data_IF_273885247226
#
_entry.id   IF_273885247226
#
_cell.length_a   1.000
_cell.length_b   1.000
_cell.length_c   1.000
_cell.angle_alpha   90.00
_cell.angle_beta   90.00
_cell.angle_gamma   90.00
#
_symmetry.space_group_name_H-M   'P 1'
#
loop_
_entity.id
_entity.type
_entity.pdbx_description
1 polymer ?
#
# COMPACT_ATOMS: atom_id res chain seq x y z
N UNK A 1 -45.08 -10.45 -21.65
CA UNK A 1 -45.94 -9.38 -20.52
C UNK A 1 -46.22 -10.47 -19.60
N UNK A 2 -46.24 -9.80 -18.43
CA UNK A 2 -46.54 -10.14 -17.09
C UNK A 2 -47.89 -9.71 -16.74
N UNK A 3 -48.86 -10.70 -15.91
CA UNK A 3 -49.95 -10.59 -15.84
C UNK A 3 -49.99 -10.62 -14.59
N UNK A 4 -51.38 -10.35 -13.85
CA UNK A 4 -51.80 -10.02 -12.60
C UNK A 4 -52.90 -9.91 -11.74
N UNK A 5 -53.63 -10.06 -11.23
CA UNK A 5 -54.86 -9.97 -10.50
C UNK A 5 -55.31 -8.20 -9.74
N UNK A 6 -55.56 -7.58 -10.62
CA UNK A 6 -55.92 -6.03 -10.29
C UNK A 6 -56.93 -6.26 -9.07
N UNK A 7 -56.45 -5.38 -8.26
CA UNK A 7 -57.81 -5.52 -7.14
C UNK A 7 -59.09 -4.09 -7.27
N UNK A 8 -58.87 -3.07 -8.03
CA UNK A 8 -59.74 -2.19 -8.83
C UNK A 8 -60.38 -2.61 -9.45
N UNK A 9 -59.90 -3.28 -10.62
CA UNK A 9 -61.03 -3.89 -11.88
C UNK A 9 -61.14 -5.33 -11.54
N UNK A 10 -61.16 -6.31 -10.46
CA UNK A 10 -61.64 -7.61 -9.50
C UNK A 10 -61.44 -8.33 -10.95
N UNK A 11 -59.87 -8.29 -11.98
CA UNK A 11 -59.87 -9.16 -12.84
C UNK A 11 -58.16 -9.38 -13.01
N UNK A 12 -57.81 -10.22 -13.82
CA UNK A 12 -56.34 -10.37 -14.37
C UNK A 12 -56.11 -9.57 -15.33
N UNK A 13 -55.10 -8.98 -15.68
CA UNK A 13 -55.08 -7.39 -16.33
C UNK A 13 -53.38 -8.42 -16.79
N UNK A 14 -53.05 -7.89 -17.57
CA UNK A 14 -51.28 -7.29 -18.47
C UNK A 14 -51.19 -6.31 -17.13
N UNK A 15 -49.99 -6.60 -16.52
CA UNK A 15 -49.05 -5.63 -15.95
C UNK A 15 -47.97 -4.61 -16.71
N UNK A 16 -47.72 -3.20 -16.42
CA UNK A 16 -46.61 -3.10 -16.80
C UNK A 16 -45.63 -2.09 -16.04
N UNK A 17 -43.89 -2.49 -16.14
CA UNK A 17 -43.13 -1.64 -15.19
C UNK A 17 -43.44 -0.27 -15.60
N UNK A 18 -43.11 0.50 -14.16
CA UNK A 18 -42.98 1.72 -14.32
C UNK A 18 -42.24 2.14 -12.97
N UNK A 19 -41.01 3.03 -13.42
CA UNK A 19 -39.57 3.56 -12.81
C UNK A 19 -40.69 4.73 -11.59
N UNK A 20 -40.03 4.94 -10.87
CA UNK A 20 -40.45 6.31 -10.24
C UNK A 20 -39.16 6.19 -8.67
N UNK A 21 -39.05 7.71 -7.94
CA UNK A 21 -38.14 7.64 -6.86
C UNK A 21 -38.70 6.65 -5.67
N UNK A 22 -38.32 6.19 -4.72
CA UNK A 22 -38.87 5.92 -3.53
C UNK A 22 -37.49 5.96 -2.56
N UNK A 23 -38.27 5.96 -1.38
CA UNK A 23 -37.22 6.38 -0.51
C UNK A 23 -37.01 5.23 1.05
N UNK A 24 -36.34 4.43 1.11
CA UNK A 24 -36.11 3.51 1.65
C UNK A 24 -35.66 3.55 3.17
N UNK A 25 -35.83 3.45 4.44
CA UNK A 25 -35.06 3.19 5.59
C UNK A 25 -34.19 2.38 5.93
N UNK A 26 -33.31 2.42 5.55
CA UNK A 26 -31.95 1.71 6.05
C UNK A 26 -31.41 1.89 7.45
N UNK A 27 -31.39 0.82 8.50
CA UNK A 27 -31.26 1.33 9.63
C UNK A 27 -31.65 2.40 10.40
N UNK A 28 -32.56 3.01 9.81
CA UNK A 28 -33.18 4.53 10.44
C UNK A 28 -32.45 5.56 9.34
N UNK A 29 -31.68 5.31 8.55
CA UNK A 29 -31.34 6.10 7.66
C UNK A 29 -32.03 5.80 6.28
N UNK A 30 -32.35 7.49 5.79
CA UNK A 30 -33.04 7.13 4.76
C UNK A 30 -32.24 7.06 3.26
N UNK A 31 -32.34 6.35 2.39
CA UNK A 31 -31.95 6.12 1.14
C UNK A 31 -32.84 6.26 -0.34
N UNK A 32 -32.57 6.84 -0.94
CA UNK A 32 -33.41 7.06 -2.11
C UNK A 32 -32.91 5.91 -3.08
N UNK A 33 -33.68 5.77 -3.73
CA UNK A 33 -33.14 4.51 -4.77
C UNK A 33 -34.28 5.32 -5.98
N UNK A 34 -33.84 6.50 -6.96
CA UNK A 34 -34.45 6.92 -7.86
C UNK A 34 -35.26 6.44 -8.87
N UNK A 35 -34.72 5.05 -9.75
CA UNK A 35 -34.99 4.37 -10.85
C UNK A 35 -35.64 2.98 -9.95
N UNK A 36 -37.06 3.21 -8.96
CA UNK A 36 -37.75 1.79 -7.99
C UNK A 36 -38.65 1.20 -9.06
N UNK A 37 -38.56 0.49 -9.31
CA UNK A 37 -39.46 -0.57 -10.35
C UNK A 37 -40.61 -1.02 -9.63
N UNK A 38 -41.89 -0.66 -9.97
CA UNK A 38 -42.98 -1.36 -9.58
C UNK A 38 -43.49 -1.52 -10.99
N UNK A 39 -45.26 -2.40 -11.04
CA UNK A 39 -45.83 -2.54 -11.52
C UNK A 39 -47.42 -1.96 -11.75
N UNK A 40 -47.71 -1.60 -12.64
CA UNK A 40 -49.14 -1.11 -12.68
C UNK A 40 -50.27 -1.98 -13.34
N UNK A 41 -51.43 -1.57 -13.59
CA UNK A 41 -52.36 -2.69 -14.33
C UNK A 41 -52.90 -1.69 -15.42
N UNK A 42 -52.45 -2.25 -16.20
CA UNK A 42 -52.61 -1.27 -17.81
C UNK A 42 -53.78 -0.85 -18.67
N UNK A 43 -54.99 -1.12 -17.66
CA UNK A 43 -56.15 -0.97 -17.80
C UNK A 43 -56.84 0.27 -16.97
N UNK A 44 -56.52 0.32 -15.14
CA UNK A 44 -57.01 1.45 -14.51
C UNK A 44 -55.91 2.09 -14.16
N UNK A 45 -54.91 1.68 -14.58
CA UNK A 45 -53.50 2.45 -13.75
C UNK A 45 -52.97 2.11 -12.14
N UNK A 46 -53.82 1.31 -11.75
CA UNK A 46 -53.71 0.52 -9.85
C UNK A 46 -52.06 0.38 -10.04
N UNK A 47 -50.76 0.50 -9.33
CA UNK A 47 -49.96 -0.18 -8.56
C UNK A 47 -50.43 -1.40 -8.43
N UNK A 48 -49.58 -2.63 -8.49
CA UNK A 48 -50.00 -3.87 -8.36
C UNK A 48 -48.46 -4.46 -7.88
N UNK A 49 -48.40 -4.70 -6.28
CA UNK A 49 -47.16 -5.45 -5.85
C UNK A 49 -47.29 -6.32 -6.61
N UNK A 50 -45.43 -6.65 -6.85
CA UNK A 50 -44.98 -7.51 -7.00
C UNK A 50 -43.39 -8.06 -6.31
N UNK A 51 -43.29 -9.23 -6.02
CA UNK A 51 -42.45 -9.58 -4.60
C UNK A 51 -41.44 -9.52 -5.50
N UNK A 52 -41.16 -9.93 -6.71
CA UNK A 52 -39.63 -9.54 -7.20
C UNK A 52 -39.13 -8.17 -7.26
N UNK A 53 -40.35 -7.29 -7.96
CA UNK A 53 -40.17 -5.67 -7.98
C UNK A 53 -39.39 -5.50 -6.41
N UNK A 54 -40.10 -5.19 -5.33
CA UNK A 54 -39.62 -4.98 -4.22
C UNK A 54 -38.41 -5.45 -3.45
N UNK A 55 -38.38 -7.04 -3.67
CA UNK A 55 -36.98 -7.29 -3.62
C UNK A 55 -35.69 -6.59 -4.61
N UNK A 56 -35.77 -6.26 -5.64
CA UNK A 56 -35.00 -5.87 -6.56
C UNK A 56 -34.73 -4.24 -5.92
N UNK A 57 -35.82 -3.56 -5.37
CA UNK A 57 -35.98 -1.90 -4.88
C UNK A 57 -35.00 -1.94 -3.62
N UNK A 58 -34.98 -3.30 -2.52
CA UNK A 58 -34.46 -3.02 -1.46
C UNK A 58 -33.22 -3.70 -1.53
N UNK A 59 -32.54 -4.42 -2.52
CA UNK A 59 -31.29 -4.89 -3.12
C UNK A 59 -30.59 -3.46 -3.26
N UNK A 60 -31.48 -2.66 -4.15
CA UNK A 60 -31.04 -1.31 -4.84
C UNK A 60 -30.78 -0.38 -3.42
N UNK A 61 -31.27 -0.25 -2.62
CA UNK A 61 -31.33 0.40 -1.03
C UNK A 61 -30.15 0.18 -0.51
N UNK A 62 -30.07 -1.33 -0.25
CA UNK A 62 -29.33 -2.08 0.93
C UNK A 62 -27.48 -1.37 -0.27
N UNK A 63 -27.21 -1.63 -0.95
CA UNK A 63 -26.26 -1.33 -2.38
C UNK A 63 -25.81 -0.15 -2.27
N UNK A 64 -27.04 1.02 -1.70
CA UNK A 64 -26.44 2.18 -1.90
C UNK A 64 -26.33 2.68 -0.53
N UNK A 65 -26.68 2.12 0.24
CA UNK A 65 -26.07 2.18 1.31
C UNK A 65 -24.62 1.60 1.71
N UNK A 66 -24.82 0.56 1.00
CA UNK A 66 -22.90 0.01 1.41
C UNK A 66 -21.80 1.07 0.68
N UNK A 67 -22.15 1.42 -0.29
CA UNK A 67 -21.46 2.41 -1.02
C UNK A 67 -21.53 3.94 -0.06
N UNK A 68 -22.57 4.30 0.29
CA UNK A 68 -22.16 5.04 1.15
C UNK A 68 -21.38 5.06 2.35
N UNK A 69 -21.50 3.79 3.08
CA UNK A 69 -20.46 3.74 4.19
C UNK A 69 -19.61 3.07 4.04
N UNK A 70 -19.27 2.47 3.00
CA UNK A 70 -17.78 1.56 2.69
C UNK A 70 -18.05 0.49 2.99
N UNK A 71 -18.71 -0.32 3.13
CA UNK A 71 -19.11 -1.57 3.70
C UNK A 71 -19.13 -2.36 2.21
N UNK A 72 -18.74 -3.67 2.44
CA UNK A 72 -18.44 -5.04 1.45
C UNK A 72 -19.65 -5.58 0.37
N UNK A 73 -20.02 -5.11 -0.56
CA UNK A 73 -20.71 -5.96 -1.18
C UNK A 73 -20.86 -7.46 -1.11
N UNK A 74 -22.12 -8.27 -1.48
CA UNK A 74 -22.07 -9.86 -1.50
C UNK A 74 -21.43 -10.43 -1.83
N UNK A 75 -21.11 -9.62 -3.62
CA UNK A 75 -20.35 -10.40 -4.38
C UNK A 75 -18.73 -10.39 -3.91
N UNK A 76 -18.30 -9.20 -3.33
CA UNK A 76 -16.54 -9.28 -2.42
C UNK A 76 -16.79 -9.75 -1.22
N UNK A 77 -17.51 -10.29 -0.26
CA UNK A 77 -17.36 -10.89 0.79
C UNK A 77 -17.43 -12.81 0.07
N UNK A 78 -18.30 -12.82 -1.03
CA UNK A 78 -18.14 -14.49 -2.10
C UNK A 78 -16.82 -14.45 -2.08
N UNK A 79 -15.93 -13.85 -2.90
CA UNK A 79 -14.87 -13.19 -3.52
C UNK A 79 -13.51 -13.45 -2.73
N UNK A 80 -13.68 -12.71 -1.35
CA UNK A 80 -12.53 -12.94 -0.27
C UNK A 80 -12.75 -14.67 -0.15
N UNK A 81 -14.09 -15.28 0.22
CA UNK A 81 -13.99 -16.42 0.72
C UNK A 81 -13.41 -17.44 -0.41
N UNK A 82 -13.65 -17.65 -1.73
CA UNK A 82 -13.35 -18.25 -2.92
C UNK A 82 -11.71 -18.58 -2.90
N UNK A 83 -11.08 -16.95 -2.54
CA UNK A 83 -9.51 -16.59 -2.57
C UNK A 83 -9.09 -17.38 -1.78
N UNK A 84 -9.39 -17.76 -0.73
CA UNK A 84 -8.96 -19.00 0.39
C UNK A 84 -9.41 -20.53 0.27
N UNK A 85 -10.21 -20.64 -1.07
CA UNK A 85 -10.89 -21.99 -1.83
C UNK A 85 -11.96 -22.39 -0.04
N UNK A 86 -12.80 -21.65 0.88
CA UNK A 86 -13.72 -22.15 2.20
C UNK A 86 -14.94 -22.03 0.91
N UNK A 87 -15.93 -22.64 1.65
CA UNK A 87 -17.20 -23.05 2.16
C UNK A 87 -17.58 -22.01 2.95
N UNK A 88 -18.70 -21.72 2.77
CA UNK A 88 -19.52 -20.55 3.28
C UNK A 88 -19.27 -21.01 4.81
N UNK A 89 -20.07 -22.23 5.08
CA UNK A 89 -19.37 -22.76 7.06
C UNK A 89 -18.65 -23.04 7.06
N UNK A 90 -17.20 -23.10 6.26
CA UNK A 90 -15.93 -23.00 6.80
C UNK A 90 -15.47 -21.96 6.98
N UNK A 91 -15.79 -21.22 6.34
CA UNK A 91 -15.21 -19.50 6.76
C UNK A 91 -16.11 -19.05 8.27
N UNK A 92 -17.39 -19.20 7.99
CA UNK A 92 -18.16 -18.65 9.56
C UNK A 92 -17.42 -19.73 10.66
N UNK A 93 -17.53 -20.59 10.66
CA UNK A 93 -16.43 -21.60 11.69
C UNK A 93 -15.08 -21.06 12.27
N UNK A 94 -14.61 -20.39 10.53
CA UNK A 94 -13.18 -20.19 10.99
C UNK A 94 -13.57 -19.21 11.66
N UNK A 95 -14.41 -18.12 11.46
CA UNK A 95 -14.34 -16.35 12.12
C UNK A 95 -14.97 -16.39 12.93
N UNK A 96 -15.81 -17.63 13.84
CA UNK A 96 -16.40 -17.82 15.04
C UNK A 96 -18.08 -17.18 14.89
N UNK A 97 -18.41 -17.08 13.86
CA UNK A 97 -19.64 -16.82 13.48
C UNK A 97 -20.24 -17.74 13.48
N UNK A 98 -22.18 -17.63 13.29
CA UNK A 98 -22.96 -18.16 12.88
C UNK A 98 -23.14 -18.92 11.67
N UNK A 99 -23.33 -20.43 11.46
CA UNK A 99 -23.26 -20.98 10.18
C UNK A 99 -24.04 -20.45 9.14
N UNK A 100 -25.24 -19.53 9.61
CA UNK A 100 -25.77 -18.70 8.35
C UNK A 100 -25.41 -17.32 8.29
N UNK A 101 -24.64 -17.03 9.03
CA UNK A 101 -23.76 -15.50 8.81
C UNK A 101 -23.52 -15.15 7.43
N UNK A 102 -21.91 -16.03 6.75
CA UNK A 102 -21.98 -16.04 5.71
C UNK A 102 -23.06 -15.85 4.90
N UNK A 103 -23.89 -16.68 4.66
CA UNK A 103 -24.76 -17.07 3.69
C UNK A 103 -25.57 -15.89 3.53
N UNK A 104 -26.13 -15.44 4.44
CA UNK A 104 -27.06 -14.07 4.40
C UNK A 104 -26.33 -12.96 3.81
N UNK A 105 -25.20 -12.54 4.46
CA UNK A 105 -24.10 -11.74 3.55
C UNK A 105 -24.25 -11.48 1.85
N UNK A 106 -23.48 -13.06 1.49
CA UNK A 106 -23.36 -13.58 0.18
C UNK A 106 -25.01 -13.69 -0.74
N UNK A 107 -25.88 -13.58 0.16
CA UNK A 107 -27.42 -13.22 -0.60
C UNK A 107 -27.52 -11.64 -0.41
N UNK A 108 -27.12 -11.20 0.45
CA UNK A 108 -27.26 -9.57 -0.18
C UNK A 108 -27.66 -8.63 1.34
N UNK A 109 -27.74 -9.76 2.51
CA UNK A 109 -28.01 -9.21 3.47
C UNK A 109 -26.84 -8.29 4.32
N UNK A 110 -27.21 -6.88 5.10
CA UNK A 110 -26.69 -5.84 5.76
C UNK A 110 -25.81 -6.85 6.48
N UNK A 111 -24.25 -6.37 6.53
CA UNK A 111 -24.01 -7.05 7.61
C UNK A 111 -23.30 -5.84 8.48
N UNK A 112 -22.91 -6.06 10.21
CA UNK A 112 -22.89 -5.57 11.12
C UNK A 112 -21.36 -5.15 10.44
N UNK A 113 -21.26 -3.97 11.28
CA UNK A 113 -19.90 -3.23 11.18
C UNK A 113 -18.60 -3.85 11.62
N UNK A 114 -19.25 -4.75 12.90
CA UNK A 114 -17.75 -5.57 13.54
C UNK A 114 -17.78 -7.10 12.29
N UNK A 115 -18.37 -7.27 11.79
CA UNK A 115 -18.25 -8.50 10.73
C UNK A 115 -17.72 -8.02 9.17
N UNK A 116 -17.93 -6.83 9.08
CA UNK A 116 -17.41 -6.43 8.05
C UNK A 116 -16.10 -5.89 8.24
N UNK A 117 -15.69 -5.72 9.24
CA UNK A 117 -14.34 -4.98 9.64
C UNK A 117 -13.39 -6.50 9.27
N UNK A 118 -13.68 -7.58 9.85
CA UNK A 118 -12.99 -8.87 10.17
C UNK A 118 -13.13 -8.92 8.86
N UNK A 119 -13.90 -9.46 7.82
CA UNK A 119 -13.82 -9.60 6.42
C UNK A 119 -12.68 -8.58 5.58
N UNK A 120 -12.93 -7.30 5.64
CA UNK A 120 -11.96 -6.51 5.26
C UNK A 120 -10.67 -6.98 5.64
N UNK A 121 -10.16 -6.92 7.18
CA UNK A 121 -8.70 -7.58 7.60
C UNK A 121 -8.27 -8.72 7.02
N UNK A 122 -9.40 -9.54 7.03
CA UNK A 122 -8.85 -10.63 6.19
C UNK A 122 -8.67 -11.19 4.20
N UNK A 123 -9.11 -10.03 4.13
CA UNK A 123 -9.07 -9.42 2.33
C UNK A 123 -7.72 -9.01 2.63
N UNK A 124 -7.06 -7.79 3.55
CA UNK A 124 -5.69 -7.49 2.87
C UNK A 124 -4.87 -8.22 3.96
N UNK A 125 -4.45 -8.60 4.82
CA UNK A 125 -4.08 -9.56 5.76
C UNK A 125 -4.41 -11.05 5.88
N UNK A 126 -4.02 -12.04 4.87
CA UNK A 126 -4.35 -13.81 4.75
C UNK A 126 -3.67 -14.08 6.20
N UNK A 127 -3.10 -13.43 6.81
CA UNK A 127 -2.22 -14.44 8.13
C UNK A 127 -3.53 -14.16 9.48
N UNK A 128 -4.54 -13.00 9.16
CA UNK A 128 -5.65 -12.92 10.43
C UNK A 128 -6.08 -14.25 10.23
N UNK A 129 -6.52 -14.52 8.97
CA UNK A 129 -7.54 -15.68 8.56
C UNK A 129 -6.88 -16.91 9.21
N UNK A 130 -6.00 -17.36 9.32
CA UNK A 130 -5.11 -18.06 10.01
C UNK A 130 -5.06 -18.28 11.50
N UNK A 131 -5.12 -16.81 12.31
CA UNK A 131 -5.12 -16.77 13.68
C UNK A 131 -6.42 -17.01 14.21
N UNK A 132 -7.16 -16.63 13.21
CA UNK A 132 -8.55 -17.10 13.46
C UNK A 132 -9.01 -18.41 13.69
N UNK A 133 -8.95 -18.90 12.33
CA UNK A 133 -8.86 -20.81 12.55
C UNK A 133 -8.17 -21.43 13.56
N UNK A 134 -6.98 -20.52 13.85
CA UNK A 134 -6.19 -21.16 15.70
C UNK A 134 -7.24 -20.73 16.82
N UNK A 135 -7.44 -19.77 16.83
CA UNK A 135 -8.43 -19.53 17.87
C UNK A 135 -9.52 -20.44 18.11
N UNK A 136 -10.16 -20.81 16.99
CA UNK A 136 -11.14 -21.35 16.68
C UNK A 136 -10.88 -22.92 16.15
N UNK A 137 -9.83 -23.44 16.59
CA UNK A 137 -9.11 -25.12 16.37
C UNK A 137 -10.25 -25.62 16.79
N UNK A 138 -11.30 -25.77 18.56
CA UNK A 138 -12.17 -26.52 18.80
C UNK A 138 -13.54 -26.40 18.21
N UNK A 139 -13.16 -25.84 17.21
CA UNK A 139 -14.92 -26.56 16.70
C UNK A 139 -14.58 -27.28 15.29
N UNK A 140 -13.66 -27.66 14.96
CA UNK A 140 -13.29 -28.70 14.31
C UNK A 140 -12.67 -29.78 14.44
N UNK A 141 -13.10 -31.09 13.46
CA UNK A 141 -12.29 -31.93 13.42
C UNK A 141 -10.59 -32.10 13.47
N UNK A 142 -10.50 -32.56 14.03
CA UNK A 142 -8.45 -32.71 14.02
C UNK A 142 -8.01 -32.89 12.38
N UNK A 143 -8.77 -33.40 11.26
CA UNK A 143 -8.27 -33.97 10.30
C UNK A 143 -8.96 -32.64 9.27
N UNK A 144 -10.32 -32.18 10.06
CA UNK A 144 -11.37 -31.01 8.78
C UNK A 144 -9.94 -29.65 9.65
N UNK A 145 -9.65 -29.66 10.32
CA UNK A 145 -8.51 -28.23 10.99
C UNK A 145 -7.23 -28.33 10.45
N UNK A 146 -6.51 -29.67 10.35
CA UNK A 146 -5.18 -29.97 9.19
C UNK A 146 -5.08 -29.53 8.11
N UNK A 147 -7.18 -29.92 7.23
CA UNK A 147 -7.32 -29.74 5.65
C UNK A 147 -6.56 -27.93 5.12
N UNK A 148 -7.63 -27.56 6.70
CA UNK A 148 -8.19 -25.71 6.18
C UNK A 148 -6.75 -24.83 6.42
N UNK A 149 -6.02 -25.53 7.44
CA UNK A 149 -4.63 -24.84 7.61
C UNK A 149 -3.81 -25.03 6.56
N UNK A 150 -3.84 -25.60 6.30
CA UNK A 150 -2.67 -26.34 5.29
C UNK A 150 -3.32 -25.77 3.82
N UNK A 151 -4.69 -25.57 3.21
CA UNK A 151 -5.03 -24.48 2.57
C UNK A 151 -4.87 -23.26 2.66
N UNK A 152 -5.54 -22.43 3.67
CA UNK A 152 -5.17 -20.91 4.41
C UNK A 152 -3.55 -20.60 4.67
N UNK A 153 -2.69 -21.72 5.05
CA UNK A 153 -1.42 -21.73 4.79
C UNK A 153 -0.47 -21.51 3.36
N UNK A 154 -0.68 -22.40 2.61
CA UNK A 154 -0.81 -22.27 0.79
C UNK A 154 -0.71 -20.72 0.46
N UNK A 155 -1.62 -20.25 0.89
CA UNK A 155 -2.32 -18.92 0.55
C UNK A 155 -1.43 -17.55 0.82
N UNK A 156 -1.46 -17.56 2.04
CA UNK A 156 -0.58 -16.85 2.94
C UNK A 156 1.54 -16.86 2.42
N UNK A 157 1.58 -18.34 1.91
CA UNK A 157 3.42 -18.80 1.65
C UNK A 157 3.18 -17.90 0.16
N UNK A 158 2.15 -18.13 -0.72
CA UNK A 158 1.75 -17.75 -2.04
C UNK A 158 1.53 -16.02 -2.28
N UNK A 159 1.17 -15.41 -0.82
CA UNK A 159 1.22 -14.22 -0.89
C UNK A 159 2.51 -13.75 -0.74
N UNK A 160 3.67 -14.41 0.55
CA UNK A 160 4.58 -14.09 0.75
C UNK A 160 5.70 -14.14 -0.58
N UNK A 161 5.40 -15.59 -1.42
CA UNK A 161 6.60 -16.14 -2.22
C UNK A 161 6.37 -14.42 -3.36
N UNK A 162 4.63 -14.31 -3.40
CA UNK A 162 4.96 -13.19 -4.50
C UNK A 162 5.54 -11.72 -4.10
N UNK A 163 5.45 -11.88 -3.05
CA UNK A 163 5.95 -10.07 -2.37
C UNK A 163 7.73 -10.53 -2.22
N UNK A 164 8.51 -11.56 -2.28
CA UNK A 164 9.53 -12.14 -2.50
C UNK A 164 9.88 -12.00 -4.19
N UNK A 165 8.91 -12.36 -4.64
CA UNK A 165 9.72 -12.05 -6.19
C UNK A 165 9.42 -10.47 -6.70
N UNK A 166 8.41 -9.81 -6.37
CA UNK A 166 8.32 -8.13 -6.28
C UNK A 166 9.44 -7.64 -6.13
N UNK A 167 9.71 -8.18 -4.68
CA UNK A 167 10.99 -7.58 -3.87
C UNK A 167 12.41 -7.66 -4.78
N UNK A 168 12.70 -9.31 -5.50
CA UNK A 168 13.62 -9.62 -6.31
C UNK A 168 13.69 -8.66 -7.93
N UNK A 169 12.60 -8.42 -8.45
CA UNK A 169 12.16 -8.01 -9.56
C UNK A 169 12.53 -6.42 -8.97
N UNK A 170 12.33 -5.66 -8.05
CA UNK A 170 12.53 -4.40 -7.99
C UNK A 170 13.98 -4.20 -7.52
N UNK A 171 14.52 -5.25 -6.98
CA UNK A 171 16.55 -4.88 -6.50
C UNK A 171 16.85 -5.30 -8.22
N UNK A 172 16.56 -6.14 -8.77
CA UNK A 172 17.25 -6.19 -10.28
C UNK A 172 17.09 -4.84 -10.80
N UNK A 173 15.97 -4.14 -10.93
CA UNK A 173 15.63 -2.71 -11.14
C UNK A 173 16.78 -2.19 -10.54
N UNK A 174 17.19 -1.75 -9.80
CA UNK A 174 18.55 -1.14 -9.31
C UNK A 174 19.56 -1.78 -9.45
N UNK A 175 19.91 -2.83 -9.31
CA UNK A 175 20.94 -3.68 -9.46
C UNK A 175 21.93 -3.29 -10.73
N UNK A 176 20.79 -3.71 -12.12
CA UNK A 176 21.21 -4.54 -13.08
C UNK A 176 21.81 -3.69 -14.37
N UNK A 177 21.90 -2.15 -13.99
CA UNK A 177 22.11 -1.47 -15.25
C UNK A 177 22.52 0.01 -15.24
N UNK A 178 23.81 0.39 -13.97
CA UNK A 178 24.59 1.29 -14.46
C UNK A 178 25.83 1.03 -14.24
N UNK A 179 26.56 1.23 -15.18
CA UNK A 179 28.05 1.57 -16.03
C UNK A 179 29.08 1.19 -14.45
N UNK A 180 29.97 0.38 -13.98
CA UNK A 180 30.85 0.44 -13.27
C UNK A 180 30.91 2.07 -12.37
N UNK A 181 31.36 3.07 -13.47
CA UNK A 181 31.84 4.50 -12.81
C UNK A 181 30.73 5.33 -12.49
N UNK A 182 29.36 5.18 -12.75
CA UNK A 182 27.85 5.58 -11.91
C UNK A 182 28.06 4.88 -10.63
N UNK A 183 28.32 3.80 -10.32
CA UNK A 183 28.31 3.40 -9.28
C UNK A 183 29.51 3.51 -8.37
N UNK A 184 30.38 4.31 -8.11
CA UNK A 184 31.42 4.27 -7.74
C UNK A 184 32.23 3.27 -7.49
N UNK A 185 32.40 2.52 -8.54
CA UNK A 185 33.15 0.79 -8.49
C UNK A 185 32.50 -0.07 -7.30
N UNK A 186 31.55 0.02 -6.59
CA UNK A 186 30.81 -0.79 -5.97
C UNK A 186 29.73 -1.34 -6.35
N UNK A 187 29.46 -2.48 -5.86
CA UNK A 187 27.86 -3.41 -6.54
C UNK A 187 27.23 -2.94 -5.14
N UNK A 188 25.88 -2.36 -5.67
CA UNK A 188 24.93 -2.04 -5.10
C UNK A 188 24.18 -3.57 -3.92
N UNK A 189 23.93 -3.01 -2.45
CA UNK A 189 24.76 -3.84 -1.75
C UNK A 189 22.84 -3.02 -0.89
N UNK A 190 21.79 -3.72 -1.07
CA UNK A 190 20.96 -3.63 -0.10
C UNK A 190 20.54 -3.48 1.05
N UNK A 191 21.16 -4.28 1.62
CA UNK A 191 20.93 -4.99 2.95
C UNK A 191 21.86 -3.83 3.29
N UNK A 192 23.43 -3.35 3.24
CA UNK A 192 24.25 -1.91 3.58
C UNK A 192 23.48 -0.77 3.24
N UNK A 193 22.77 -0.25 2.40
CA UNK A 193 21.73 0.48 2.04
C UNK A 193 20.56 0.52 3.39
N UNK A 194 20.05 -0.50 3.80
CA UNK A 194 18.78 -0.69 4.59
C UNK A 194 19.54 -0.50 6.27
N UNK A 195 20.56 -0.56 6.22
CA UNK A 195 21.27 -0.40 7.58
C UNK A 195 21.78 1.11 7.83
N UNK A 196 22.13 1.85 6.92
CA UNK A 196 22.54 3.17 6.63
C UNK A 196 21.47 3.68 6.72
N UNK A 197 20.41 3.80 6.04
CA UNK A 197 18.70 4.82 5.84
C UNK A 197 18.29 4.39 7.31
N UNK A 198 18.15 3.41 8.05
CA UNK A 198 17.68 3.30 9.12
C UNK A 198 18.66 3.78 10.14
N UNK A 199 19.55 4.03 10.19
CA UNK A 199 20.64 4.67 10.76
C UNK A 199 20.75 6.15 11.04
N UNK A 200 20.58 6.77 9.52
CA UNK A 200 20.43 7.82 9.26
C UNK A 200 19.22 8.68 9.83
N UNK A 201 18.26 8.26 9.39
CA UNK A 201 16.59 8.32 9.98
C UNK A 201 16.70 8.32 11.81
N UNK A 202 16.93 7.26 12.48
CA UNK A 202 16.92 7.47 14.00
C UNK A 202 18.13 8.77 14.73
N UNK A 203 19.34 9.16 14.10
CA UNK A 203 20.12 10.01 13.99
C UNK A 203 19.85 11.70 13.73
N UNK A 204 19.12 11.44 12.66
CA UNK A 204 18.56 13.01 11.98
C UNK A 204 16.78 13.44 12.54
N UNK A 205 15.96 12.24 13.13
CA UNK A 205 14.70 12.45 13.69
C UNK A 205 13.75 12.85 12.53
N UNK A 206 13.93 14.21 12.21
CA UNK A 206 13.33 15.05 10.83
C UNK A 206 13.98 14.53 9.69
N UNK A 207 13.46 13.28 9.20
CA UNK A 207 14.63 13.33 8.09
C UNK A 207 13.17 13.45 7.12
N UNK A 208 13.20 13.76 5.97
CA UNK A 208 12.10 13.76 4.51
C UNK A 208 13.00 13.45 3.71
N UNK A 209 12.35 12.64 2.68
CA UNK A 209 12.84 12.53 1.60
C UNK A 209 13.78 13.15 0.42
N UNK A 210 13.78 14.04 0.56
CA UNK A 210 14.56 15.16 0.02
C UNK A 210 15.59 15.24 0.36
N UNK A 211 15.94 15.55 1.94
CA UNK A 211 16.64 14.98 2.74
C UNK A 211 17.99 13.93 3.17
N UNK A 212 17.14 12.96 2.76
CA UNK A 212 18.03 11.68 2.69
C UNK A 212 18.59 11.22 1.22
N UNK A 213 17.95 11.88 0.26
CA UNK A 213 18.91 11.24 -1.42
C UNK A 213 20.50 12.56 -1.16
N UNK A 214 19.94 13.36 0.01
CA UNK A 214 21.59 14.56 -0.04
C UNK A 214 21.94 14.01 0.73
N UNK A 215 21.98 13.43 1.62
CA UNK A 215 22.78 12.94 2.69
C UNK A 215 23.33 11.55 2.05
N UNK A 216 22.71 10.94 1.67
CA UNK A 216 23.55 9.37 0.88
C UNK A 216 24.22 9.80 -0.19
N UNK A 217 24.23 10.91 -0.97
CA UNK A 217 24.54 11.49 -2.13
C UNK A 217 26.44 11.70 -1.83
N UNK A 218 25.97 12.92 -0.63
CA UNK A 218 27.25 13.48 0.31
C UNK A 218 28.18 12.01 0.63
N UNK A 219 27.24 11.13 1.48
CA UNK A 219 28.34 10.23 1.58
C UNK A 219 28.98 9.26 0.78
N UNK A 220 28.28 8.88 -0.54
CA UNK A 220 28.74 7.78 -1.63
C UNK A 220 30.04 8.94 -2.42
N UNK A 221 29.90 10.34 -2.40
CA UNK A 221 30.18 10.85 -3.18
C UNK A 221 31.81 11.34 -2.16
N UNK A 222 31.98 11.62 -1.27
CA UNK A 222 32.76 11.88 -0.11
C UNK A 222 33.87 10.73 0.22
N UNK A 223 33.12 9.41 0.57
CA UNK A 223 33.63 7.56 0.44
C UNK A 223 34.64 7.38 -1.13
N UNK A 224 33.87 8.31 -2.11
CA UNK A 224 34.51 8.14 -3.38
C UNK A 224 35.64 8.96 -3.90
N UNK A 225 35.69 9.91 -3.55
CA UNK A 225 36.72 11.50 -3.38
C UNK A 225 37.70 10.50 -2.67
N UNK A 226 37.40 10.03 -1.32
CA UNK A 226 38.56 9.34 -0.15
C UNK A 226 39.08 8.00 -0.81
N UNK A 227 38.56 6.94 -1.14
CA UNK A 227 38.74 5.55 -1.03
C UNK A 227 38.44 5.06 -2.88
N UNK A 228 38.36 5.79 -3.03
CA UNK A 228 37.88 5.71 -4.80
C UNK A 228 36.73 4.59 -4.84
N UNK A 229 35.90 4.14 -3.79
CA UNK A 229 34.76 3.19 -4.23
C UNK A 229 33.72 4.29 -3.30
N UNK A 230 32.73 4.10 -3.70
CA UNK A 230 31.12 4.66 -3.11
C UNK A 230 30.91 3.77 -1.58
N UNK A 231 30.24 3.72 -0.55
CA UNK A 231 29.94 3.22 0.20
C UNK A 231 28.38 1.83 -0.78
N UNK A 232 27.81 2.87 -0.80
CA UNK A 232 26.31 2.20 -1.05
C UNK A 232 26.21 1.08 -2.24
N UNK A 233 27.00 1.57 -3.32
CA UNK A 233 26.95 1.41 -4.57
C UNK A 233 25.50 2.04 -5.41
N UNK A 234 24.63 2.80 -5.18
CA UNK A 234 23.76 3.60 -5.68
C UNK A 234 24.37 4.36 -6.90
N UNK A 235 23.68 4.62 -7.52
CA UNK A 235 24.09 5.61 -8.74
C UNK A 235 23.63 7.00 -8.49
N UNK A 236 23.27 8.05 -9.05
CA UNK A 236 23.10 9.73 -9.13
C UNK A 236 22.88 10.07 -9.87
N UNK A 237 21.25 10.57 -10.27
CA UNK A 237 20.96 11.62 -11.07
C UNK A 237 20.37 12.91 -10.64
N UNK A 238 20.86 13.59 -11.77
CA UNK A 238 20.46 15.41 -11.65
C UNK A 238 18.90 15.37 -11.40
N UNK A 239 18.21 15.75 -10.63
CA UNK A 239 16.71 16.06 -9.88
C UNK A 239 16.67 17.94 -9.74
N UNK A 240 15.32 17.84 -10.09
CA UNK A 240 14.92 19.20 -10.02
C UNK A 240 15.62 19.91 -8.52
N UNK A 241 14.95 19.07 -7.74
CA UNK A 241 15.69 19.63 -6.46
C UNK A 241 16.77 18.89 -5.68
N UNK A 242 18.11 18.84 -6.34
CA UNK A 242 19.42 18.10 -6.53
C UNK A 242 19.12 17.07 -7.12
N UNK A 243 20.71 16.38 -6.71
CA UNK A 243 21.35 15.17 -6.56
C UNK A 243 20.02 14.07 -5.88
N UNK A 244 19.66 13.06 -6.76
CA UNK A 244 18.79 11.84 -5.78
C UNK A 244 19.72 10.74 -6.51
N UNK A 245 19.60 9.09 -5.19
CA UNK A 245 19.31 7.91 -6.18
C UNK A 245 18.26 8.11 -7.32
N UNK A 246 19.21 7.14 -8.15
CA UNK A 246 18.47 6.58 -9.72
C UNK A 246 16.93 5.66 -8.76
N UNK A 247 16.10 6.01 -9.77
CA UNK A 247 15.20 5.22 -9.11
C UNK A 247 14.80 5.22 -7.46
N UNK A 248 14.97 6.42 -7.34
CA UNK A 248 14.92 6.43 -5.73
C UNK A 248 13.54 6.36 -5.08
N UNK A 249 12.21 6.14 -5.78
CA UNK A 249 10.79 5.85 -5.20
C UNK A 249 11.21 4.43 -5.07
N UNK A 250 11.62 3.72 -6.29
CA UNK A 250 11.79 2.11 -5.87
C UNK A 250 12.47 1.32 -4.74
N UNK A 251 13.61 2.29 -4.23
CA UNK A 251 14.46 1.88 -3.24
C UNK A 251 13.43 2.26 -2.12
N UNK A 252 12.83 3.51 -1.53
CA UNK A 252 12.15 3.59 -0.57
C UNK A 252 10.82 2.89 -0.59
N UNK A 253 10.17 2.10 -1.68
CA UNK A 253 9.38 1.16 -1.69
C UNK A 253 9.87 -0.10 -1.06
N UNK A 254 11.06 -0.41 -1.61
CA UNK A 254 11.73 -1.77 -1.21
C UNK A 254 12.39 -1.60 0.41
N UNK A 255 12.81 -0.64 0.88
CA UNK A 255 12.69 -0.07 1.99
C UNK A 255 11.77 -0.44 3.19
N UNK A 256 11.08 0.62 2.78
CA UNK A 256 9.39 -0.16 3.64
C UNK A 256 8.98 -1.16 3.83
N UNK A 257 8.52 -1.67 2.26
CA UNK A 257 8.13 -3.74 2.55
C UNK A 257 9.41 -4.45 3.26
N UNK A 258 10.79 -3.69 3.33
CA UNK A 258 11.60 -5.16 4.07
C UNK A 258 11.48 -4.81 5.57
N UNK A 259 10.69 -3.85 5.55
CA UNK A 259 10.95 -3.05 7.30
C UNK A 259 12.09 -2.40 8.16
N UNK A 260 12.96 -1.91 6.72
CA UNK A 260 13.71 -1.16 7.18
C UNK A 260 13.72 0.39 7.83
N UNK A 261 12.53 0.84 7.06
CA UNK A 261 12.20 2.17 7.46
C UNK A 261 10.35 2.06 7.21
N UNK A 262 9.62 3.31 8.40
CA UNK A 262 8.30 3.53 7.94
C UNK A 262 8.52 4.92 7.11
N UNK A 263 7.54 4.83 6.08
CA UNK A 263 7.53 6.56 4.94
C UNK A 263 6.57 6.60 5.28
N UNK A 264 5.91 7.83 6.04
CA UNK A 264 4.45 8.65 6.25
C UNK A 264 4.80 9.99 5.60
N UNK A 265 3.49 9.79 4.59
CA UNK A 265 3.05 11.41 3.90
C UNK A 265 2.88 12.22 5.07
N UNK A 266 3.32 13.18 5.61
CA UNK A 266 2.86 14.47 5.66
C UNK A 266 2.01 15.21 5.06
N UNK A 267 1.10 16.41 5.69
CA UNK A 267 0.62 17.42 5.00
C UNK A 267 1.47 18.68 5.84
N UNK A 268 1.72 19.51 5.15
CA UNK A 268 2.65 20.61 5.56
C UNK A 268 2.38 21.82 4.98
N UNK A 269 0.99 22.48 5.00
CA UNK A 269 0.21 23.46 4.26
C UNK A 269 -0.28 22.90 3.03
N UNK A 270 0.32 23.68 2.38
CA UNK A 270 -0.26 23.63 0.43
C UNK A 270 1.42 22.63 -0.03
N UNK A 271 1.83 21.87 0.54
CA UNK A 271 2.96 20.56 0.22
C UNK A 271 2.61 19.66 1.27
N UNK A 272 3.10 18.70 0.46
CA UNK A 272 2.95 17.23 0.92
C UNK A 272 4.58 16.45 0.81
N UNK A 273 4.88 15.82 2.23
CA UNK A 273 6.44 15.24 2.68
C UNK A 273 6.80 14.56 3.18
N UNK A 274 7.31 12.88 2.33
CA UNK A 274 8.06 11.87 2.96
C UNK A 274 8.38 12.12 4.01
N UNK A 275 8.14 11.50 5.57
CA UNK A 275 8.98 11.62 6.57
C UNK A 275 9.40 9.64 6.91
N UNK A 276 10.22 10.01 6.67
CA UNK A 276 10.92 8.18 6.64
C UNK A 276 11.56 8.76 8.31
N UNK A 277 11.05 7.03 8.99
CA UNK A 277 11.42 6.61 10.16
C UNK A 277 12.17 5.35 10.62
N UNK A 278 13.25 5.42 11.31
CA UNK A 278 13.61 4.05 11.27
C UNK A 278 12.59 3.16 11.92
N UNK A 279 12.44 1.26 11.05
CA UNK A 279 11.58 0.51 12.04
C UNK A 279 12.13 -0.56 12.23
N UNK A 280 13.59 -0.47 12.20
CA UNK A 280 14.62 -1.73 12.91
C UNK A 280 15.84 -0.69 13.67
N UNK A 281 16.44 -1.28 14.71
CA UNK A 281 17.76 -1.01 14.95
C UNK A 281 18.69 -1.53 13.98
N UNK A 282 19.67 -0.25 13.05
CA UNK A 282 20.15 -0.59 12.62
C UNK A 282 21.79 -1.50 13.06
N UNK A 283 22.13 -2.15 12.11
CA UNK A 283 23.58 -3.05 12.60
C UNK A 283 24.61 -2.49 11.81
N UNK A 284 25.54 -1.45 12.05
CA UNK A 284 26.49 -0.35 11.02
C UNK A 284 27.64 -1.68 11.22
N UNK A 285 27.40 -3.02 11.70
CA UNK A 285 28.43 -4.06 11.64
C UNK A 285 29.64 -4.42 10.54
N UNK A 286 28.87 -4.57 9.39
CA UNK A 286 29.24 -4.66 7.89
C UNK A 286 30.27 -3.41 7.52
N UNK A 287 30.27 -1.91 7.74
CA UNK A 287 30.54 -1.17 7.44
C UNK A 287 32.34 -0.79 8.41
N UNK A 288 33.12 -0.82 7.34
CA UNK A 288 34.15 -0.44 7.50
C UNK A 288 34.79 0.97 8.40
N UNK A 289 35.86 1.72 8.73
CA UNK A 289 35.88 2.21 9.21
C UNK A 289 35.77 4.28 8.69
N UNK A 290 36.38 3.75 7.23
CA UNK A 290 36.48 4.55 6.58
C UNK A 290 34.84 5.51 6.18
N UNK A 291 34.05 4.19 6.12
CA UNK A 291 32.46 4.18 5.78
C UNK A 291 32.11 4.85 6.97
N UNK A 292 32.26 4.49 8.12
CA UNK A 292 31.37 4.89 8.70
C UNK A 292 31.87 6.30 9.67
N UNK A 293 33.46 6.59 8.91
CA UNK A 293 33.55 7.77 9.74
C UNK A 293 33.15 9.10 8.58
N UNK A 294 33.07 8.60 7.34
CA UNK A 294 32.21 9.40 6.32
C UNK A 294 30.87 9.91 6.88
N UNK A 295 30.06 9.01 7.23
CA UNK A 295 28.46 8.81 7.52
C UNK A 295 28.37 9.42 8.55
N UNK A 296 29.20 9.87 9.39
CA UNK A 296 29.27 10.29 11.09
C UNK A 296 29.40 12.06 10.83
N UNK A 297 30.55 11.84 9.40
CA UNK A 297 30.91 13.76 8.90
C UNK A 297 29.69 14.28 8.33
N UNK A 298 28.87 13.63 7.42
CA UNK A 298 27.74 13.85 6.85
C UNK A 298 26.85 14.58 7.67
N UNK A 299 26.25 13.39 8.59
CA UNK A 299 25.07 13.57 9.23
C UNK A 299 25.44 14.77 10.30
N UNK A 300 26.95 14.69 11.07
CA UNK A 300 27.16 15.90 11.60
C UNK A 300 27.26 17.13 11.23
N UNK A 301 27.74 17.25 9.97
CA UNK A 301 27.06 18.46 9.25
C UNK A 301 26.15 18.92 8.81
N UNK A 302 25.50 18.01 8.47
CA UNK A 302 24.38 18.01 7.39
C UNK A 302 22.55 17.59 7.99
N UNK A 303 23.15 16.78 9.43
CA UNK A 303 21.64 16.49 9.68
C UNK A 303 20.68 17.35 10.27
N UNK A 304 21.34 18.40 10.43
CA UNK A 304 20.48 19.37 10.90
C UNK A 304 19.86 20.46 10.16
N UNK A 305 20.56 20.56 8.81
CA UNK A 305 20.14 21.70 7.89
C UNK A 305 18.19 20.87 7.37
N UNK A 306 17.50 22.23 6.55
CA UNK A 306 16.55 21.47 6.33
C UNK A 306 16.49 21.04 4.49
N UNK A 307 15.72 20.57 4.03
CA UNK A 307 15.44 19.73 2.93
C UNK A 307 15.57 20.90 1.84
N UNK A 308 15.60 22.53 2.23
CA UNK A 308 15.52 23.54 1.24
C UNK A 308 17.32 24.27 0.98
N UNK A 309 17.70 24.28 2.37
CA UNK A 309 19.01 24.02 2.37
C UNK A 309 20.26 23.19 1.84
N UNK A 310 19.76 21.80 1.75
CA UNK A 310 20.29 21.40 0.95
C UNK A 310 20.12 21.10 -0.37
N UNK A 311 19.02 21.74 -0.86
CA UNK A 311 18.52 21.63 -2.04
C UNK A 311 19.51 22.55 -2.84
N UNK A 312 19.31 24.18 -2.06
CA UNK A 312 20.01 24.84 -2.30
C UNK A 312 21.76 25.20 -2.58
N UNK A 313 22.31 24.36 -1.49
CA UNK A 313 23.45 24.19 -1.44
C UNK A 313 23.90 23.15 -3.16
N UNK A 314 23.08 21.89 -2.82
CA UNK A 314 23.82 21.09 -4.18
C UNK A 314 23.10 21.90 -5.47
N UNK A 315 22.40 23.13 -5.41
CA UNK A 315 22.10 23.63 -6.62
C UNK A 315 23.40 24.80 -7.26
N UNK A 316 24.26 25.11 -5.94
CA UNK A 316 25.61 25.68 -6.27
C UNK A 316 26.65 24.70 -6.83
N UNK A 317 26.59 23.68 -7.54
CA UNK A 317 27.61 22.97 -7.27
C UNK A 317 27.21 22.94 -8.84
N UNK A 318 28.63 22.71 -9.71
CA UNK A 318 28.87 22.91 -10.93
C UNK A 318 28.70 21.02 -11.81
N UNK A 319 28.40 20.44 -10.81
CA UNK A 319 28.19 18.69 -11.31
C UNK A 319 26.65 19.42 -11.45
N UNK A 320 25.98 19.67 -10.84
CA UNK A 320 24.39 19.50 -10.90
C UNK A 320 23.84 20.85 -11.89
N UNK A 321 24.95 22.01 -12.13
CA UNK A 321 24.45 22.81 -12.78
C UNK A 321 24.16 22.80 -14.19
N UNK A 322 25.47 21.80 -14.60
CA UNK A 322 25.90 21.52 -15.80
C UNK A 322 25.50 20.53 -16.47
N UNK A 323 23.97 19.86 -15.54
CA UNK A 323 23.50 18.49 -16.72
C UNK A 323 22.35 19.16 -16.59
N UNK A 324 21.24 18.52 -17.48
CA UNK A 324 19.69 18.27 -17.57
C UNK A 324 19.35 17.64 -16.65
N UNK A 325 17.65 17.55 -16.70
CA UNK A 325 17.19 16.85 -15.15
C UNK A 325 17.16 15.40 -15.49
N UNK A 326 17.26 14.05 -15.11
CA UNK A 326 17.66 12.68 -15.42
C UNK A 326 18.83 12.23 -15.56
N UNK A 327 19.88 13.23 -16.18
CA UNK A 327 21.15 12.86 -16.27
C UNK A 327 22.08 12.03 -15.08
N UNK A 328 22.53 11.47 -15.41
CA UNK A 328 23.81 10.68 -14.39
C UNK A 328 24.74 11.59 -14.10
N UNK A 329 24.95 11.27 -12.62
CA UNK A 329 26.09 12.09 -11.91
C UNK A 329 27.40 11.33 -11.92
N UNK A 330 28.10 11.04 -12.57
CA UNK A 330 29.43 10.39 -12.48
C UNK A 330 29.99 10.94 -11.38
N UNK A 331 30.74 9.66 -10.37
CA UNK A 331 31.53 9.21 -9.20
C UNK A 331 33.20 10.39 -9.63
N UNK A 332 33.39 10.07 -11.00
CA UNK A 332 34.82 10.22 -11.13
C UNK A 332 35.25 11.53 -11.24
N UNK A 333 33.47 13.02 -11.02
CA UNK A 333 33.73 14.28 -11.02
C UNK A 333 33.36 14.64 -9.86
N UNK A 334 33.79 13.40 -8.40
CA UNK A 334 33.32 14.07 -7.01
C UNK A 334 34.09 15.10 -6.53
N UNK A 335 35.76 15.24 -6.88
CA UNK A 335 36.57 16.23 -6.49
C UNK A 335 36.32 17.25 -7.31
N UNK A 336 35.23 17.14 -8.18
CA UNK A 336 35.04 19.12 -8.62
C UNK A 336 34.04 19.59 -7.85
N UNK A 337 33.22 18.62 -7.25
CA UNK A 337 32.03 18.90 -5.80
C UNK A 337 32.59 20.03 -4.98
N UNK A 338 32.52 21.30 -4.59
CA UNK A 338 32.93 21.98 -4.05
C UNK A 338 32.54 21.47 -2.05
N UNK A 339 31.67 21.03 -1.78
CA UNK A 339 31.19 20.42 -0.64
C UNK A 339 31.55 19.05 -0.32
N UNK A 340 32.05 18.29 -1.57
CA UNK A 340 32.78 17.09 -0.99
C UNK A 340 34.15 16.98 -0.98
N UNK A 341 34.48 18.11 -1.64
CA UNK A 341 36.14 18.46 -1.06
C UNK A 341 36.53 18.90 0.38
N UNK A 342 35.32 20.04 1.11
CA UNK A 342 35.67 20.12 2.01
C UNK A 342 35.39 18.92 3.33
N UNK A 343 34.19 18.22 3.02
CA UNK A 343 33.96 17.23 3.82
C UNK A 343 35.40 15.84 3.16
N UNK A 344 36.04 15.74 2.60
CA UNK A 344 37.48 14.96 2.75
C UNK A 344 38.54 15.90 3.18
N UNK A 345 38.49 16.80 3.26
CA UNK A 345 39.74 17.52 3.85
C UNK A 345 39.98 17.68 5.55
N UNK A 346 38.19 17.41 6.01
CA UNK A 346 37.72 17.23 7.40
C UNK A 346 37.69 15.81 7.74
N UNK A 347 38.59 14.63 7.24
CA UNK A 347 38.56 13.90 7.25
C UNK A 347 39.81 12.82 7.31
N UNK A 348 40.64 13.68 6.47
CA UNK A 348 42.24 13.29 6.51
C UNK A 348 42.70 14.52 7.64
#
# INVERSE_FOLDING_TARGET
MKVAFCPNCIREWDIEPVKKPEVFFVRGEPIEVVDAVHYRCVVCGNEIFDMESEERNLRSAYDAYRRKHGLLTPEEIAGIRQRYGLSQRALARALGWGLVTIHRYENGALQDESHDRILREIASDPSVLLKKLEYNKHRFSEDEWKRLYSQIASTVLKSETQSLVAVYEQLQTIAYSIDPVSRGFRAFDFQKVGEIVAWIAGEVGRLYKTKLAKLLWLADFTHFSLEGTSITGLAYVRMPYGPAPDKFQVLLSLLQETGCVDIVTQELGEYSGDLIRPNKTPDLGGLSASEKAVLNAVVRRFGSSTSKELSDLSHGEVLWQSRPDGATLPYTEADQVSVIRELKRSLL
#
